data_IF_426386329007
#
_entry.id   IF_426386329007
#
_cell.length_a   1.000
_cell.length_b   1.000
_cell.length_c   1.000
_cell.angle_alpha   90.00
_cell.angle_beta   90.00
_cell.angle_gamma   90.00
#
_symmetry.space_group_name_H-M   'P 1'
#
loop_
_entity.id
_entity.type
_entity.pdbx_description
1 polymer ?
#
# COMPACT_ATOMS: atom_id res chain seq x y z
N UNK A 1 8.25 -10.05 -1.60
CA UNK A 1 8.32 -9.65 -0.06
C UNK A 1 9.07 -9.61 0.41
N UNK A 2 9.25 -8.40 0.82
CA UNK A 2 9.85 -7.72 1.98
C UNK A 2 9.57 -8.12 3.04
N UNK A 3 10.23 -9.24 4.05
CA UNK A 3 10.24 -10.70 5.34
C UNK A 3 10.79 -9.76 6.58
N UNK A 4 11.54 -8.43 6.38
CA UNK A 4 12.32 -7.74 7.34
C UNK A 4 13.81 -7.43 7.13
N UNK A 5 14.20 -7.22 8.35
CA UNK A 5 15.74 -6.70 8.29
C UNK A 5 16.43 -7.93 8.90
N UNK A 6 17.31 -8.64 8.30
CA UNK A 6 17.64 -9.69 9.59
C UNK A 6 18.92 -9.74 10.12
N UNK A 7 19.56 -8.50 10.13
CA UNK A 7 21.00 -8.08 10.90
C UNK A 7 20.39 -7.58 12.16
N UNK A 8 19.10 -7.35 12.76
CA UNK A 8 18.80 -6.10 13.43
C UNK A 8 18.62 -7.29 15.00
N UNK A 9 18.15 -8.75 14.42
CA UNK A 9 18.36 -9.44 15.91
C UNK A 9 18.61 -10.81 15.48
N UNK A 10 18.58 -11.37 16.53
CA UNK A 10 18.83 -12.89 16.17
C UNK A 10 17.31 -13.46 15.34
N UNK A 11 16.14 -13.20 16.26
CA UNK A 11 14.92 -12.91 16.17
C UNK A 11 14.40 -12.61 14.68
N UNK A 12 14.87 -11.25 14.07
CA UNK A 12 14.57 -10.95 12.83
C UNK A 12 15.15 -12.17 11.89
N UNK A 13 16.60 -12.70 12.09
CA UNK A 13 17.18 -13.75 11.61
C UNK A 13 16.22 -14.83 11.13
N UNK A 14 15.89 -15.18 12.08
CA UNK A 14 15.07 -16.47 12.19
C UNK A 14 13.45 -16.33 11.48
N UNK A 15 12.77 -15.03 12.06
CA UNK A 15 11.94 -14.98 11.18
C UNK A 15 12.24 -14.93 9.51
N UNK A 16 13.16 -13.58 9.27
CA UNK A 16 13.19 -13.94 7.77
C UNK A 16 13.41 -15.47 7.19
N UNK A 17 14.35 -16.39 8.08
CA UNK A 17 14.76 -17.30 7.41
C UNK A 17 13.23 -18.25 7.53
N UNK A 18 12.46 -18.58 8.61
CA UNK A 18 11.16 -19.09 8.77
C UNK A 18 10.16 -18.42 7.34
N UNK A 19 10.19 -17.67 7.16
CA UNK A 19 9.45 -17.32 6.32
C UNK A 19 9.96 -17.19 4.42
N UNK A 20 11.04 -17.68 4.31
CA UNK A 20 11.82 -17.81 3.52
C UNK A 20 12.02 -19.68 2.74
N UNK A 21 11.22 -20.21 4.22
CA UNK A 21 11.69 -21.32 4.17
C UNK A 21 10.12 -22.25 3.45
N UNK A 22 9.17 -20.72 3.77
CA UNK A 22 7.62 -21.50 3.56
C UNK A 22 7.61 -21.08 2.64
N UNK A 23 7.38 -19.63 2.06
CA UNK A 23 7.21 -19.07 0.98
C UNK A 23 7.85 -19.48 -0.93
N UNK A 24 6.92 -20.14 -1.42
CA UNK A 24 7.53 -20.72 -2.53
C UNK A 24 7.33 -19.58 -3.81
N UNK A 25 5.91 -19.72 -3.78
CA UNK A 25 5.56 -18.30 -4.76
C UNK A 25 5.29 -16.76 -4.68
N UNK A 26 6.76 -16.39 -4.13
CA UNK A 26 7.03 -15.07 -4.07
C UNK A 26 8.60 -15.00 -4.18
N UNK A 27 8.84 -13.62 -4.69
CA UNK A 27 10.42 -14.00 -4.14
C UNK A 27 10.43 -12.90 -2.49
N UNK A 28 11.15 -13.91 -1.76
CA UNK A 28 11.39 -12.90 -0.45
C UNK A 28 12.72 -12.27 -0.88
N UNK A 29 12.45 -11.32 0.34
CA UNK A 29 13.57 -10.28 -0.02
C UNK A 29 14.10 -9.80 1.41
N UNK A 30 15.06 -9.24 2.10
CA UNK A 30 15.72 -9.05 3.43
C UNK A 30 16.43 -7.77 2.58
N UNK A 31 16.14 -6.54 4.05
CA UNK A 31 16.86 -5.39 4.03
C UNK A 31 18.09 -5.83 4.60
N UNK A 32 19.04 -4.54 4.03
CA UNK A 32 20.45 -4.36 4.14
C UNK A 32 21.10 -3.72 4.11
N UNK A 33 21.71 -2.58 5.27
CA UNK A 33 22.70 -1.55 5.03
C UNK A 33 23.55 -1.91 4.04
N UNK A 34 24.35 -0.93 3.54
CA UNK A 34 25.56 -0.68 2.82
C UNK A 34 26.30 -0.97 3.85
N UNK A 35 26.48 -2.12 4.39
CA UNK A 35 27.75 -2.77 5.20
C UNK A 35 27.74 -4.16 5.23
N UNK A 36 29.12 -4.26 5.01
CA UNK A 36 29.11 -5.96 4.48
C UNK A 36 28.73 -6.96 5.21
N UNK A 37 28.31 -6.68 7.06
CA UNK A 37 28.09 -8.03 7.95
C UNK A 37 26.45 -7.86 7.44
N UNK A 38 25.41 -6.52 7.21
CA UNK A 38 24.46 -7.14 7.07
C UNK A 38 24.09 -7.70 6.00
N UNK A 39 24.77 -7.40 4.92
CA UNK A 39 24.04 -8.03 3.19
C UNK A 39 24.67 -9.79 3.20
N UNK A 40 25.86 -9.99 4.26
CA UNK A 40 26.26 -11.31 4.41
C UNK A 40 25.19 -12.35 5.40
N UNK A 41 24.80 -11.57 6.57
CA UNK A 41 23.86 -11.88 7.20
C UNK A 41 22.48 -11.93 6.41
N UNK A 42 21.74 -10.60 5.65
CA UNK A 42 21.02 -11.41 5.10
C UNK A 42 20.64 -12.48 3.78
N UNK A 43 22.07 -12.79 2.99
CA UNK A 43 22.54 -13.54 2.58
C UNK A 43 22.06 -15.01 3.14
N UNK A 44 22.73 -14.68 4.00
CA UNK A 44 22.53 -16.30 5.33
C UNK A 44 21.10 -16.72 5.37
N UNK A 45 20.62 -15.66 5.78
CA UNK A 45 19.19 -15.66 6.17
C UNK A 45 18.00 -15.98 5.07
N UNK A 46 18.23 -16.10 3.82
CA UNK A 46 17.84 -15.75 2.61
C UNK A 46 17.91 -17.30 1.80
N UNK A 47 19.16 -17.51 2.11
CA UNK A 47 20.11 -18.81 1.27
C UNK A 47 19.52 -20.13 1.30
N UNK A 48 17.73 -20.26 2.59
CA UNK A 48 16.89 -21.30 2.40
C UNK A 48 16.03 -21.37 1.17
N UNK A 49 15.90 -20.05 0.36
CA UNK A 49 15.05 -20.24 -0.81
C UNK A 49 15.22 -20.03 -1.93
N UNK A 50 14.62 -20.53 -2.85
CA UNK A 50 14.98 -21.28 -4.30
C UNK A 50 15.06 -19.75 -5.11
N UNK A 51 14.77 -18.94 -4.92
CA UNK A 51 14.84 -17.26 -4.91
C UNK A 51 14.32 -16.35 -3.93
N UNK A 52 15.93 -15.83 -4.38
CA UNK A 52 15.23 -14.21 -2.88
C UNK A 52 16.01 -13.35 -3.75
N UNK A 53 16.03 -11.93 -2.93
CA UNK A 53 16.26 -10.80 -3.37
C UNK A 53 17.06 -10.12 -2.07
N UNK A 54 17.98 -9.40 -2.49
CA UNK A 54 18.89 -8.78 -1.40
C UNK A 54 18.43 -6.90 -1.53
N UNK A 55 17.78 -6.14 -0.59
CA UNK A 55 17.60 -5.10 -0.82
C UNK A 55 18.52 -4.43 -0.02
N UNK A 56 19.57 -3.25 -0.67
CA UNK A 56 20.59 -2.55 0.26
C UNK A 56 20.17 -1.16 -0.43
N UNK A 57 20.54 -0.12 0.82
CA UNK A 57 20.59 1.06 0.95
C UNK A 57 21.41 2.04 1.30
N UNK A 58 21.83 3.25 0.78
CA UNK A 58 22.45 4.35 1.22
C UNK A 58 21.67 5.90 1.05
N UNK A 59 22.01 6.89 1.78
CA UNK A 59 21.22 7.96 1.83
C UNK A 59 22.06 8.53 0.78
N UNK A 60 20.80 9.37 -0.47
CA UNK A 60 21.56 10.41 -1.53
C UNK A 60 21.72 11.62 -1.27
N UNK A 61 20.59 12.03 -0.32
CA UNK A 61 20.54 13.63 -0.35
C UNK A 61 21.44 14.19 0.34
N UNK A 62 21.83 15.51 0.24
CA UNK A 62 22.97 15.94 0.61
C UNK A 62 23.20 16.60 1.82
N UNK A 63 21.74 17.12 2.49
CA UNK A 63 21.64 16.90 4.21
C UNK A 63 22.42 15.56 4.58
N UNK A 64 21.69 14.55 4.13
CA UNK A 64 22.22 13.15 4.76
C UNK A 64 23.66 12.47 4.72
N UNK A 65 23.70 13.60 3.38
CA UNK A 65 25.51 13.32 2.99
C UNK A 65 26.33 13.56 4.01
N UNK A 66 25.84 14.91 4.08
CA UNK A 66 26.72 15.62 4.90
C UNK A 66 26.88 15.36 6.90
N UNK A 67 25.34 15.13 7.19
CA UNK A 67 25.34 15.35 8.71
C UNK A 67 24.96 13.95 9.05
N UNK A 68 24.62 13.07 8.08
CA UNK A 68 24.26 11.05 8.55
C UNK A 68 25.49 10.57 8.23
N UNK A 69 25.96 10.69 6.94
CA UNK A 69 27.21 9.85 6.80
C UNK A 69 28.39 10.55 6.85
N UNK A 70 28.32 12.03 7.17
CA UNK A 70 29.68 12.47 6.94
C UNK A 70 30.88 12.30 6.25
N UNK A 71 30.20 11.95 4.95
CA UNK A 71 30.89 11.63 3.72
C UNK A 71 30.47 12.94 2.56
N UNK A 72 31.13 12.22 1.65
CA UNK A 72 30.69 12.99 0.28
C UNK A 72 29.73 11.99 -0.90
N UNK A 73 29.43 12.56 -2.13
CA UNK A 73 28.84 11.65 -2.74
C UNK A 73 29.80 11.24 -3.48
N UNK A 74 30.77 10.95 -4.21
CA UNK A 74 31.72 10.43 -4.73
C UNK A 74 32.15 8.74 -4.00
N UNK A 75 32.21 9.22 -2.84
CA UNK A 75 32.17 7.89 -1.51
C UNK A 75 31.12 7.13 -1.21
N UNK A 76 29.80 7.81 -1.23
CA UNK A 76 28.87 7.25 -1.58
C UNK A 76 28.64 6.51 -2.70
N UNK A 77 28.91 6.70 -3.43
CA UNK A 77 28.63 6.04 -5.26
C UNK A 77 29.61 4.67 -5.20
N UNK A 78 31.20 4.67 -4.75
CA UNK A 78 31.97 4.03 -4.38
C UNK A 78 31.25 2.99 -3.57
N UNK A 79 31.10 3.56 -2.41
CA UNK A 79 30.48 2.64 -1.57
C UNK A 79 28.87 1.57 -2.07
N UNK A 80 28.06 2.25 -2.50
CA UNK A 80 26.78 1.53 -3.03
C UNK A 80 27.23 0.85 -4.26
N UNK A 81 28.65 1.19 -4.85
CA UNK A 81 28.94 0.10 -6.23
C UNK A 81 29.47 -1.11 -5.38
N UNK A 82 30.20 -0.85 -4.66
CA UNK A 82 31.19 -2.28 -3.61
C UNK A 82 29.90 -2.58 -3.25
N UNK A 83 29.08 -2.21 -2.28
CA UNK A 83 27.86 -3.16 -1.58
C UNK A 83 26.63 -4.36 -2.57
N UNK A 84 26.78 -3.21 -3.85
CA UNK A 84 26.00 -4.30 -4.90
C UNK A 84 26.44 -4.95 -5.42
N UNK A 85 27.77 -5.14 -5.79
CA UNK A 85 29.01 -5.94 -6.00
C UNK A 85 28.59 -6.78 -5.26
N UNK A 86 28.64 -6.95 -4.12
CA UNK A 86 29.08 -7.83 -3.18
C UNK A 86 27.48 -8.70 -3.05
N UNK A 87 26.53 -7.87 -2.91
CA UNK A 87 25.38 -8.62 -2.49
C UNK A 87 25.33 -9.72 -3.95
N UNK A 88 25.11 -9.07 -5.32
CA UNK A 88 25.48 -9.73 -6.72
C UNK A 88 26.24 -11.36 -6.74
N UNK A 89 27.20 -11.10 -5.39
CA UNK A 89 28.02 -12.44 -5.31
C UNK A 89 26.51 -13.55 -4.61
N UNK A 90 25.46 -13.17 -4.24
CA UNK A 90 24.98 -14.20 -3.35
C UNK A 90 23.61 -14.17 -4.15
N UNK A 91 23.43 -13.42 -4.73
CA UNK A 91 21.82 -13.28 -5.96
C UNK A 91 22.26 -12.67 -7.27
N UNK A 92 21.21 -13.21 -7.81
CA UNK A 92 21.12 -12.08 -9.45
C UNK A 92 20.37 -11.31 -9.00
N UNK A 93 19.56 -11.19 -8.05
CA UNK A 93 18.27 -10.07 -7.59
C UNK A 93 18.31 -9.22 -6.40
N UNK A 94 19.11 -8.36 -7.11
CA UNK A 94 19.47 -7.03 -6.01
C UNK A 94 19.05 -6.09 -6.13
N UNK A 95 18.53 -5.46 -5.13
CA UNK A 95 17.65 -3.94 -5.34
C UNK A 95 17.92 -2.84 -4.32
N UNK A 96 18.26 -1.91 -4.79
CA UNK A 96 19.06 -0.99 -3.95
C UNK A 96 18.46 0.32 -3.90
N UNK A 97 18.18 1.06 -2.92
CA UNK A 97 16.96 1.86 -3.04
C UNK A 97 18.43 3.16 -2.25
N UNK A 98 17.97 4.89 -3.11
CA UNK A 98 18.67 5.68 -2.42
C UNK A 98 17.53 6.60 -1.82
N UNK A 99 17.99 5.94 -0.48
CA UNK A 99 17.50 6.86 1.08
C UNK A 99 17.22 7.85 0.60
N UNK A 100 16.46 9.05 1.13
CA UNK A 100 15.83 10.28 0.57
C UNK A 100 15.85 10.79 -0.49
N UNK A 101 16.20 10.37 -1.88
CA UNK A 101 16.05 10.88 -2.83
C UNK A 101 14.88 11.76 -2.95
N UNK A 102 13.38 11.70 -2.80
CA UNK A 102 12.31 12.70 -2.74
C UNK A 102 13.23 14.57 -2.68
N UNK A 103 14.92 14.04 -2.14
CA UNK A 103 14.80 15.76 -1.36
C UNK A 103 16.79 15.67 -2.15
N UNK A 104 17.12 14.40 -2.90
CA UNK A 104 18.35 14.35 -3.80
C UNK A 104 18.57 15.36 -5.36
N UNK A 105 19.12 16.27 -5.43
CA UNK A 105 19.29 16.64 -6.91
C UNK A 105 19.66 15.76 -8.04
N UNK A 106 18.67 15.90 -8.96
CA UNK A 106 18.27 15.21 -9.93
C UNK A 106 19.97 14.87 -10.88
N UNK A 107 20.51 15.22 -10.57
CA UNK A 107 21.70 15.48 -11.61
C UNK A 107 22.74 14.13 -10.72
N UNK A 108 22.46 14.21 -9.10
CA UNK A 108 22.95 13.76 -8.23
C UNK A 108 22.39 12.06 -8.24
N UNK A 109 21.30 11.84 -7.89
CA UNK A 109 20.75 10.87 -8.47
C UNK A 109 20.76 10.16 -9.30
N UNK A 110 20.87 10.97 -10.51
CA UNK A 110 21.54 9.88 -11.48
C UNK A 110 22.43 9.60 -11.60
N UNK A 111 23.62 10.09 -11.44
CA UNK A 111 24.81 9.46 -10.90
C UNK A 111 25.00 8.64 -9.86
N UNK A 112 24.16 8.37 -9.34
CA UNK A 112 24.23 7.18 -8.02
C UNK A 112 23.48 5.68 -8.72
N UNK A 113 22.50 6.06 -9.56
CA UNK A 113 21.32 5.34 -9.95
C UNK A 113 22.22 4.05 -11.66
N UNK A 114 22.77 5.20 -12.35
CA UNK A 114 23.27 4.92 -13.46
C UNK A 114 25.11 3.83 -12.69
N UNK A 115 25.76 3.97 -12.11
CA UNK A 115 26.62 3.59 -10.70
C UNK A 115 25.98 2.30 -10.59
N UNK A 116 25.16 2.49 -9.82
CA UNK A 116 23.89 1.05 -8.98
C UNK A 116 23.78 0.09 -9.95
N UNK A 117 23.63 0.51 -11.18
CA UNK A 117 22.42 -0.44 -12.35
C UNK A 117 23.84 -1.24 -12.92
N UNK A 118 25.15 0.06 -12.93
CA UNK A 118 26.22 -0.68 -13.85
C UNK A 118 27.07 -1.79 -12.86
N UNK A 119 26.98 -1.56 -11.20
CA UNK A 119 27.22 -2.91 -10.44
C UNK A 119 26.43 -3.85 -10.34
N UNK A 120 25.14 -4.28 -10.82
CA UNK A 120 24.34 -5.05 -11.17
C UNK A 120 23.41 -5.12 -10.55
N UNK A 121 23.00 -3.86 -10.15
CA UNK A 121 21.02 -3.90 -9.38
C UNK A 121 20.40 -4.04 -10.60
N UNK A 122 19.27 -5.02 -10.42
CA UNK A 122 18.57 -4.94 -11.20
C UNK A 122 16.87 -4.41 -10.88
N UNK A 123 16.92 -3.68 -9.97
CA UNK A 123 15.74 -2.82 -9.64
C UNK A 123 16.58 -1.57 -8.83
N UNK A 124 15.71 0.09 -8.76
CA UNK A 124 16.59 0.72 -8.34
C UNK A 124 15.19 1.21 -7.78
N UNK A 125 14.99 1.35 -6.23
CA UNK A 125 14.25 1.98 -5.12
C UNK A 125 14.36 3.17 -5.26
N UNK A 126 13.55 4.35 -5.27
CA UNK A 126 13.27 5.45 -5.00
C UNK A 126 12.33 6.39 -4.08
N UNK A 127 12.92 6.39 -3.03
CA UNK A 127 12.20 6.19 -1.64
C UNK A 127 11.79 7.66 -1.61
N UNK A 128 10.43 7.84 -1.05
CA UNK A 128 9.77 9.74 -0.72
C UNK A 128 9.66 9.56 0.87
N UNK A 129 11.09 9.13 1.35
CA UNK A 129 11.35 8.72 3.11
C UNK A 129 11.02 9.33 4.37
N UNK A 130 10.25 10.45 3.45
CA UNK A 130 10.23 11.61 4.76
C UNK A 130 8.37 11.91 4.09
N UNK A 131 7.91 11.41 3.28
CA UNK A 131 6.42 11.67 2.56
C UNK A 131 6.72 13.29 2.34
N UNK A 132 6.84 13.92 1.71
CA UNK A 132 7.30 15.42 1.39
C UNK A 132 6.79 15.72 -0.19
N UNK A 133 6.53 15.18 -0.91
CA UNK A 133 7.26 15.64 -2.20
C UNK A 133 5.62 15.25 -2.70
N UNK A 134 5.33 16.43 -4.00
CA UNK A 134 4.34 15.97 -4.29
C UNK A 134 3.66 15.18 -5.73
N UNK A 135 3.02 14.99 -6.32
CA UNK A 135 3.11 14.15 -6.80
C UNK A 135 3.03 14.21 -8.22
N UNK A 136 2.93 15.47 -8.74
CA UNK A 136 4.38 16.17 -9.74
C UNK A 136 5.30 16.37 -9.86
N UNK A 137 6.13 16.42 -8.13
CA UNK A 137 7.03 16.57 -7.93
C UNK A 137 7.77 15.25 -8.34
N UNK A 138 7.15 14.22 -7.73
CA UNK A 138 7.87 12.83 -7.64
C UNK A 138 7.58 12.41 -9.01
N UNK A 139 6.84 12.78 -10.29
CA UNK A 139 6.79 12.14 -11.38
C UNK A 139 7.68 12.55 -12.43
N UNK A 140 8.01 13.83 -12.00
CA UNK A 140 9.34 14.38 -12.44
C UNK A 140 10.60 13.95 -11.92
N UNK A 141 11.02 13.36 -11.15
CA UNK A 141 11.76 13.03 -10.62
C UNK A 141 12.34 11.17 -11.62
N UNK A 142 10.66 10.64 -11.20
CA UNK A 142 11.38 9.07 -12.09
C UNK A 142 11.24 9.32 -13.41
N UNK A 143 10.35 10.48 -14.26
CA UNK A 143 11.02 10.95 -15.19
C UNK A 143 12.29 11.54 -15.68
N UNK A 144 12.37 12.58 -14.98
CA UNK A 144 14.09 12.92 -15.34
C UNK A 144 15.14 11.63 -15.05
N UNK A 145 14.79 10.95 -14.07
CA UNK A 145 15.90 9.86 -14.17
C UNK A 145 16.21 9.07 -15.56
N UNK A 146 14.89 8.32 -15.88
CA UNK A 146 14.57 8.38 -17.48
C UNK A 146 15.23 8.71 -18.65
N UNK A 147 15.36 10.45 -18.58
CA UNK A 147 15.90 10.95 -19.16
C UNK A 147 17.15 11.36 -18.93
N UNK A 148 17.99 10.86 -18.02
CA UNK A 148 19.33 10.94 -17.50
C UNK A 148 20.30 9.64 -17.46
N UNK A 149 19.47 9.02 -17.00
CA UNK A 149 19.98 7.78 -16.79
C UNK A 149 20.57 6.45 -18.28
N UNK A 150 21.73 6.45 -18.59
CA UNK A 150 21.87 5.95 -20.09
C UNK A 150 21.36 4.67 -19.80
N UNK A 151 21.57 3.60 -18.58
CA UNK A 151 21.78 2.28 -18.92
C UNK A 151 20.11 1.79 -18.00
N UNK A 152 19.21 2.54 -17.53
CA UNK A 152 17.94 2.83 -16.88
C UNK A 152 16.72 1.93 -17.53
N UNK A 153 17.15 1.16 -18.47
CA UNK A 153 16.32 0.23 -18.95
C UNK A 153 16.96 -1.48 -18.91
N UNK A 154 17.88 -0.81 -17.89
CA UNK A 154 18.41 -2.50 -17.54
C UNK A 154 18.20 -2.72 -16.23
N UNK A 155 17.35 -2.02 -15.63
CA UNK A 155 16.95 -2.25 -13.92
C UNK A 155 15.11 -1.69 -14.17
N UNK A 156 14.71 -2.19 -13.08
CA UNK A 156 13.01 -2.06 -12.95
C UNK A 156 13.06 -0.82 -11.87
N UNK A 157 12.65 0.30 -12.40
CA UNK A 157 12.23 1.49 -11.27
C UNK A 157 11.23 1.58 -10.37
N UNK A 158 11.64 0.71 -8.90
CA UNK A 158 10.72 0.45 -7.78
C UNK A 158 10.60 2.34 -7.23
N UNK A 159 9.59 2.57 -6.32
CA UNK A 159 9.12 3.62 -5.78
C UNK A 159 8.55 2.99 -4.43
N UNK A 160 8.88 4.17 -3.84
CA UNK A 160 8.73 3.94 -1.56
C UNK A 160 8.45 5.13 -1.03
N UNK A 161 7.40 5.46 -1.12
CA UNK A 161 6.22 6.57 -0.82
C UNK A 161 5.76 6.66 0.64
N UNK A 162 6.25 7.46 1.84
CA UNK A 162 5.39 7.53 2.59
C UNK A 162 4.58 8.63 3.22
N UNK A 163 3.61 8.53 3.38
CA UNK A 163 2.29 9.19 4.09
C UNK A 163 2.18 10.95 4.97
N UNK A 164 3.21 11.17 5.22
CA UNK A 164 3.61 12.05 6.27
C UNK A 164 2.30 13.27 5.76
N UNK A 165 2.57 13.65 4.48
CA UNK A 165 1.20 14.49 4.17
C UNK A 165 0.15 14.26 3.20
N UNK A 166 -0.10 13.14 3.71
CA UNK A 166 -1.61 12.02 3.07
C UNK A 166 -1.32 12.14 1.43
N UNK A 167 -0.29 11.90 1.13
CA UNK A 167 0.01 11.53 -0.38
C UNK A 167 1.12 10.93 -1.15
N UNK A 168 0.90 9.73 -0.19
CA UNK A 168 1.73 8.30 -0.38
C UNK A 168 0.79 7.81 -1.87
N UNK A 169 -0.61 7.21 -2.06
CA UNK A 169 -0.73 7.09 -2.55
C UNK A 169 -0.53 7.70 -3.87
N UNK A 170 -1.51 8.65 -3.90
CA UNK A 170 -0.88 9.99 -5.12
C UNK A 170 0.26 9.66 -5.54
N UNK A 171 1.38 9.72 -5.00
CA UNK A 171 3.33 9.79 -5.63
C UNK A 171 3.18 8.68 -5.77
N UNK A 172 2.47 7.44 -5.51
CA UNK A 172 2.95 6.05 -6.45
C UNK A 172 2.36 5.88 -7.63
N UNK A 173 1.09 6.45 -7.51
CA UNK A 173 0.56 6.78 -9.01
C UNK A 173 0.54 7.43 -9.64
N UNK A 174 1.00 8.56 -9.86
CA UNK A 174 2.20 9.19 -10.19
C UNK A 174 3.63 9.16 -10.69
N UNK A 175 3.80 7.99 -9.94
CA UNK A 175 5.63 7.34 -10.40
C UNK A 175 5.04 6.21 -11.48
N UNK A 176 3.95 5.84 -11.10
CA UNK A 176 3.88 4.64 -12.59
C UNK A 176 3.15 5.14 -13.53
N UNK A 177 2.41 6.13 -13.19
CA UNK A 177 2.32 6.83 -14.51
C UNK A 177 3.85 7.41 -15.90
N UNK A 178 4.93 7.41 -15.00
CA UNK A 178 6.19 8.29 -15.08
C UNK A 178 7.09 7.15 -15.59
N UNK A 179 6.67 5.67 -15.44
CA UNK A 179 6.99 4.57 -15.59
C UNK A 179 8.08 3.64 -14.33
N UNK A 180 7.34 3.98 -13.49
CA UNK A 180 7.53 2.93 -12.54
C UNK A 180 7.16 1.65 -12.42
N UNK A 181 7.95 0.60 -12.54
CA UNK A 181 7.31 -0.94 -12.53
C UNK A 181 7.03 -1.89 -10.97
N UNK A 182 7.43 -1.40 -9.77
CA UNK A 182 7.62 -1.58 -8.72
C UNK A 182 6.99 -0.67 -7.88
N UNK A 183 5.80 -1.17 -6.80
CA UNK A 183 5.79 0.10 -5.86
C UNK A 183 5.42 -0.83 -4.56
N UNK A 184 6.17 -0.23 -3.50
CA UNK A 184 6.00 -0.48 -2.34
C UNK A 184 5.34 0.38 -1.61
N UNK A 185 4.78 -0.66 -0.29
CA UNK A 185 4.27 0.00 0.68
C UNK A 185 3.48 -1.28 1.51
N UNK A 186 2.75 -0.98 2.01
CA UNK A 186 2.16 -1.79 3.25
C UNK A 186 1.00 -2.22 3.30
N UNK A 187 0.17 -3.08 3.56
CA UNK A 187 -1.47 -3.59 3.89
C UNK A 187 -2.35 -2.53 4.91
N UNK A 188 -2.84 -2.14 4.60
CA UNK A 188 -3.47 -0.74 5.56
C UNK A 188 -2.44 0.39 5.90
N UNK A 189 -1.51 0.70 5.21
CA UNK A 189 -0.76 1.66 5.49
C UNK A 189 0.53 1.53 6.09
N UNK A 190 0.53 0.60 7.25
CA UNK A 190 1.50 0.83 8.38
C UNK A 190 3.04 0.26 7.90
N UNK A 191 3.91 1.51 8.89
CA UNK A 191 4.62 2.07 8.31
C UNK A 191 5.66 3.02 9.50
N UNK A 192 6.70 3.31 9.26
CA UNK A 192 7.04 4.81 9.98
C UNK A 192 6.12 5.77 10.20
N UNK A 193 5.95 6.67 11.33
CA UNK A 193 5.66 7.86 11.40
C UNK A 193 3.90 8.00 11.15
N UNK A 194 3.71 8.08 9.74
CA UNK A 194 2.62 8.04 9.10
C UNK A 194 1.70 6.87 8.37
N UNK A 195 2.84 6.07 8.24
CA UNK A 195 3.24 5.42 7.40
C UNK A 195 3.52 4.79 6.12
N UNK A 196 3.24 4.14 5.22
CA UNK A 196 3.65 3.48 3.90
C UNK A 196 2.88 4.11 3.12
N UNK A 197 2.67 3.82 1.88
CA UNK A 197 2.03 3.61 0.55
C UNK A 197 1.07 2.62 0.61
N UNK A 198 -0.76 2.63 1.05
CA UNK A 198 -1.55 1.88 1.13
C UNK A 198 -1.66 0.79 0.01
N UNK A 199 -1.35 -0.55 0.15
CA UNK A 199 -1.35 -1.40 -1.04
C UNK A 199 -2.75 -1.40 -1.42
N UNK A 200 -3.31 -1.72 -0.92
CA UNK A 200 -4.85 -1.65 -1.21
C UNK A 200 -5.20 -0.71 -1.76
N UNK A 201 -5.17 0.66 -1.66
CA UNK A 201 -5.66 1.48 -2.26
C UNK A 201 -4.93 2.13 -3.52
N UNK A 202 -3.84 1.57 -4.12
CA UNK A 202 -2.69 1.59 -5.18
C UNK A 202 -3.70 0.22 -6.20
N UNK A 203 -3.60 -0.82 -5.75
CA UNK A 203 -3.92 -1.68 -6.15
C UNK A 203 -5.24 -1.83 -6.97
N UNK A 204 -6.61 -0.89 -6.06
CA UNK A 204 -8.01 -0.91 -6.43
C UNK A 204 -7.78 0.17 -7.03
N UNK A 205 -6.80 1.25 -7.43
CA UNK A 205 -7.04 2.43 -8.30
C UNK A 205 -6.46 1.80 -9.63
N UNK A 206 -5.10 0.98 -9.15
CA UNK A 206 -5.57 0.58 -11.12
C UNK A 206 -5.90 -0.29 -11.91
N UNK A 207 -6.83 -0.79 -10.63
CA UNK A 207 -7.56 -1.89 -11.01
C UNK A 207 -8.88 -1.36 -11.33
N UNK A 208 -9.54 -0.51 -10.92
CA UNK A 208 -10.15 0.58 -10.82
C UNK A 208 -10.18 1.60 -11.98
N UNK A 209 -9.02 1.76 -12.58
CA UNK A 209 -9.16 3.03 -13.34
C UNK A 209 -7.97 1.82 -14.42
N UNK A 210 -8.17 0.78 -15.01
CA UNK A 210 -7.24 0.09 -15.82
C UNK A 210 -7.23 1.07 -17.23
N UNK A 211 -8.26 1.86 -17.46
CA UNK A 211 -8.47 2.40 -18.64
C UNK A 211 -7.48 3.23 -19.15
N UNK A 212 -7.47 4.03 -18.14
CA UNK A 212 -6.22 4.96 -17.85
C UNK A 212 -4.74 4.91 -17.41
N UNK A 213 -4.80 3.98 -16.23
CA UNK A 213 -3.48 3.33 -16.09
C UNK A 213 -2.50 2.55 -16.85
N UNK A 214 -3.47 1.95 -18.29
CA UNK A 214 -2.42 0.99 -19.11
C UNK A 214 -1.74 0.40 -18.45
N UNK A 215 -1.54 -0.60 -17.13
CA UNK A 215 -1.12 -1.33 -16.43
C UNK A 215 -1.72 -2.26 -15.46
N UNK A 216 -1.48 -3.64 -15.45
CA UNK A 216 -2.51 -4.32 -14.50
C UNK A 216 -1.44 -5.10 -13.40
N UNK A 217 -2.15 -5.30 -12.30
CA UNK A 217 -1.36 -6.53 -11.56
C UNK A 217 -1.95 -8.05 -11.44
N UNK A 218 -1.26 -8.78 -10.66
CA UNK A 218 -1.86 -10.15 -10.55
C UNK A 218 -2.22 -10.65 -9.02
N UNK A 219 -2.51 -9.43 -8.58
CA UNK A 219 -2.86 -9.57 -7.21
C UNK A 219 -4.37 -10.16 -7.08
N UNK A 220 -4.51 -10.86 -6.18
CA UNK A 220 -5.81 -11.77 -6.02
C UNK A 220 -6.29 -10.39 -5.21
N UNK A 221 -7.44 -9.30 -5.64
CA UNK A 221 -8.43 -8.22 -4.69
C UNK A 221 -9.04 -8.93 -4.41
N UNK A 222 -9.57 -10.02 -4.02
CA UNK A 222 -10.70 -10.71 -3.49
C UNK A 222 -10.23 -11.06 -2.07
N UNK A 223 -8.55 -11.37 -1.80
CA UNK A 223 -8.22 -11.16 -1.00
C UNK A 223 -7.52 -9.92 0.21
N UNK A 224 -7.78 -8.99 -0.24
CA UNK A 224 -7.91 -7.67 0.20
C UNK A 224 -8.55 -7.21 1.59
N UNK A 225 -9.91 -7.38 1.32
CA UNK A 225 -10.45 -7.15 3.36
C UNK A 225 -9.94 -8.37 4.00
N UNK A 226 -10.01 -9.34 3.90
CA UNK A 226 -9.39 -10.84 4.45
C UNK A 226 -8.14 -10.27 5.06
N UNK A 227 -7.06 -9.49 4.58
CA UNK A 227 -5.68 -9.89 4.36
C UNK A 227 -5.34 -8.50 5.09
N UNK A 228 -6.27 -7.65 4.84
CA UNK A 228 -6.42 -5.86 6.06
C UNK A 228 -6.74 -6.37 7.04
N UNK A 229 -8.01 -7.33 7.74
CA UNK A 229 -8.32 -7.32 8.85
C UNK A 229 -6.88 -8.01 9.62
N UNK A 230 -6.61 -9.58 9.06
CA UNK A 230 -5.86 -10.38 9.44
C UNK A 230 -4.75 -9.29 10.03
N UNK A 231 -4.12 -8.27 9.41
CA UNK A 231 -3.08 -7.37 9.68
C UNK A 231 -3.62 -6.31 10.79
N UNK A 232 -4.79 -5.98 10.71
CA UNK A 232 -5.03 -5.07 11.78
C UNK A 232 -5.24 -5.70 13.08
N UNK A 233 -5.64 -6.92 13.00
CA UNK A 233 -6.05 -7.80 14.11
C UNK A 233 -3.75 -8.03 14.55
N UNK A 234 -3.19 -8.43 14.08
CA UNK A 234 -1.99 -8.82 13.99
C UNK A 234 -1.24 -7.80 15.21
N UNK A 235 -1.73 -6.93 14.07
CA UNK A 235 -0.80 -5.27 14.39
C UNK A 235 -1.21 -4.57 15.77
N UNK A 236 -2.52 -4.87 16.00
CA UNK A 236 -3.46 -4.39 17.12
C UNK A 236 -3.50 -2.52 16.50
N UNK A 237 -3.83 -3.00 15.25
CA UNK A 237 -3.90 -1.19 15.06
C UNK A 237 -5.23 -1.55 13.90
N UNK A 238 -6.55 -1.13 14.88
CA UNK A 238 -8.23 -0.68 14.06
C UNK A 238 -7.99 0.14 13.38
N UNK A 239 -8.45 -0.82 11.83
CA UNK A 239 -9.33 0.40 10.51
C UNK A 239 -10.04 1.19 11.24
N UNK A 240 -9.51 2.76 10.25
CA UNK A 240 -10.34 3.76 10.54
C UNK A 240 -11.71 3.49 9.62
N UNK A 241 -12.98 3.97 10.45
CA UNK A 241 -13.93 3.65 9.61
C UNK A 241 -14.23 4.34 7.80
N UNK A 242 -13.38 5.17 7.59
CA UNK A 242 -13.47 5.86 6.76
C UNK A 242 -12.68 5.68 5.73
N UNK A 243 -12.04 4.31 5.95
CA UNK A 243 -10.31 4.69 5.54
C UNK A 243 -11.07 3.71 4.21
N UNK A 244 -10.34 4.36 3.01
CA UNK A 244 -10.45 3.87 1.74
C UNK A 244 -10.39 2.42 2.01
N UNK A 245 -11.49 1.65 0.71
CA UNK A 245 -11.32 0.72 0.05
C UNK A 245 -12.05 -0.41 1.07
N UNK A 246 -11.15 -0.19 2.53
CA UNK A 246 -11.17 -1.27 3.63
C UNK A 246 -12.01 -1.03 4.66
N UNK A 247 -12.14 0.36 5.06
CA UNK A 247 -13.17 1.33 5.95
C UNK A 247 -14.17 -0.10 5.90
N UNK A 248 -14.97 0.02 7.03
CA UNK A 248 -16.33 -0.61 7.11
C UNK A 248 -17.45 0.87 6.83
N UNK A 249 -17.00 1.89 6.89
CA UNK A 249 -17.76 3.33 5.77
C UNK A 249 -17.62 3.41 4.42
N UNK A 250 -16.49 2.60 3.52
CA UNK A 250 -16.34 2.65 2.55
C UNK A 250 -16.76 2.59 1.44
N UNK A 251 -18.06 1.75 1.29
CA UNK A 251 -19.03 1.09 0.75
C UNK A 251 -20.82 1.58 1.67
N UNK A 252 -20.41 2.72 2.51
CA UNK A 252 -21.91 2.90 3.45
C UNK A 252 -22.66 3.95 2.66
N UNK A 253 -23.54 3.90 2.41
CA UNK A 253 -24.42 5.31 2.26
C UNK A 253 -25.35 5.61 3.14
N UNK A 254 -25.43 6.91 3.48
CA UNK A 254 -26.47 7.44 4.84
C UNK A 254 -27.05 8.29 5.04
N UNK A 255 -26.62 8.90 3.69
CA UNK A 255 -28.00 9.92 3.31
C UNK A 255 -29.18 9.78 2.58
N UNK A 256 -30.15 10.06 2.89
CA UNK A 256 -31.33 8.75 2.11
C UNK A 256 -31.46 9.20 0.14
N UNK A 257 -30.96 10.31 -0.13
CA UNK A 257 -30.72 10.74 -1.48
C UNK A 257 -29.55 9.79 -1.84
N UNK A 258 -28.64 9.59 -1.27
CA UNK A 258 -27.65 8.27 -2.00
C UNK A 258 -28.05 7.04 -1.59
N UNK A 259 -28.84 6.57 -0.76
CA UNK A 259 -29.41 5.22 -0.65
C UNK A 259 -30.79 5.26 -2.03
N UNK A 260 -31.02 6.13 -2.07
CA UNK A 260 -32.62 5.96 -3.12
C UNK A 260 -31.96 5.70 -4.62
N UNK A 261 -30.51 6.49 -4.68
CA UNK A 261 -29.95 6.34 -5.87
C UNK A 261 -29.31 5.12 -6.37
N UNK A 262 -28.89 4.58 -5.12
CA UNK A 262 -28.06 3.53 -4.96
C UNK A 262 -29.40 2.25 -5.00
N UNK A 263 -30.54 2.06 -4.65
CA UNK A 263 -31.89 1.25 -5.13
C UNK A 263 -31.98 1.55 -6.70
N UNK A 264 -31.57 2.48 -7.41
CA UNK A 264 -32.28 2.68 -8.59
C UNK A 264 -31.07 2.00 -9.71
N UNK A 265 -29.75 2.44 -9.02
CA UNK A 265 -28.73 1.92 -9.84
C UNK A 265 -27.21 2.21 -9.00
N UNK A 266 -27.08 1.53 -8.73
CA UNK A 266 -25.12 0.91 -7.60
C UNK A 266 -24.47 2.11 -8.18
N UNK A 267 -24.49 2.34 -9.34
CA UNK A 267 -23.40 2.62 -10.37
C UNK A 267 -23.37 4.22 -9.95
N UNK A 268 -24.59 4.89 -9.63
CA UNK A 268 -24.36 6.17 -9.17
C UNK A 268 -23.51 6.55 -8.35
N UNK A 269 -23.33 6.33 -7.25
CA UNK A 269 -22.32 5.79 -6.03
C UNK A 269 -21.51 5.39 -6.12
N UNK A 270 -21.24 4.41 -6.93
CA UNK A 270 -20.21 3.45 -6.36
C UNK A 270 -19.40 2.75 -7.51
N UNK A 271 -18.08 3.30 -7.46
CA UNK A 271 -17.17 3.10 -8.53
C UNK A 271 -16.79 1.25 -8.18
N UNK A 272 -16.64 1.03 -7.54
CA UNK A 272 -16.48 -0.47 -7.40
C UNK A 272 -17.25 -1.06 -6.03
N UNK A 273 -17.36 -2.89 -6.11
CA UNK A 273 -18.56 -3.35 -5.36
C UNK A 273 -17.63 -3.93 -3.78
N UNK A 274 -18.10 -3.93 -3.35
CA UNK A 274 -17.60 -5.03 -1.63
C UNK A 274 -16.78 -5.93 -2.22
N UNK A 275 -17.74 -7.38 -3.49
CA UNK A 275 -17.81 -8.59 -3.45
C UNK A 275 -16.18 -8.10 -4.21
N UNK A 276 -15.33 -6.81 -4.72
CA UNK A 276 -14.29 -6.53 -5.42
C UNK A 276 -13.03 -6.86 -4.67
N UNK A 277 -13.00 -6.45 -3.64
CA UNK A 277 -12.42 -7.13 -2.54
C UNK A 277 -12.13 -8.14 -1.67
N UNK A 278 -13.71 -8.77 -1.93
CA UNK A 278 -13.70 -9.96 -1.08
C UNK A 278 -14.73 -9.97 0.44
N UNK A 279 -15.33 -8.00 0.50
CA UNK A 279 -16.24 -7.82 1.19
C UNK A 279 -17.53 -8.98 0.68
N UNK A 280 -18.05 -9.72 1.10
CA UNK A 280 -19.33 -10.84 0.97
C UNK A 280 -20.69 -9.88 1.81
N UNK A 281 -20.54 -8.92 2.65
CA UNK A 281 -21.68 -8.64 3.42
C UNK A 281 -21.48 -6.80 3.46
N UNK A 282 -22.88 -6.37 2.73
CA UNK A 282 -22.98 -5.30 2.40
C UNK A 282 -24.12 -4.80 3.60
N UNK A 283 -23.39 -4.30 4.68
CA UNK A 283 -24.09 -3.65 5.93
C UNK A 283 -24.95 -2.32 5.31
N UNK A 284 -26.53 -2.41 5.22
CA UNK A 284 -27.26 -1.26 4.91
C UNK A 284 -27.13 -0.12 6.45
N UNK A 285 -26.26 0.64 6.73
CA UNK A 285 -26.15 1.05 8.11
C UNK A 285 -27.54 2.01 8.02
N UNK A 286 -28.55 1.61 8.56
CA UNK A 286 -29.58 2.12 8.85
C UNK A 286 -29.13 3.30 10.24
N UNK A 287 -29.54 4.14 9.81
CA UNK A 287 -29.08 5.78 10.55
C UNK A 287 -30.58 6.39 10.09
N UNK A 288 -30.64 7.54 11.45
CA UNK A 288 -31.57 8.87 11.52
C UNK A 288 -32.19 9.36 9.72
N UNK A 289 -30.84 9.04 9.32
CA UNK A 289 -31.03 9.96 7.75
C UNK A 289 -31.31 8.69 6.36
N UNK A 290 -31.72 7.68 7.50
CA UNK A 290 -32.21 6.67 6.08
C UNK A 290 -33.80 6.86 5.93
N UNK A 291 -33.64 6.52 4.23
CA UNK A 291 -35.23 6.88 4.30
C UNK A 291 -35.92 5.27 4.25
N UNK A 292 -37.82 5.95 3.87
CA UNK A 292 -38.64 4.70 4.14
C UNK A 292 -37.91 3.63 3.13
N UNK A 293 -37.52 4.23 2.19
CA UNK A 293 -36.94 2.75 1.02
C UNK A 293 -36.09 1.66 1.52
N UNK A 294 -35.08 2.35 2.41
CA UNK A 294 -33.89 1.96 2.70
C UNK A 294 -34.42 0.64 4.29
N UNK A 295 -35.21 1.03 4.73
CA UNK A 295 -35.81 0.89 5.57
C UNK A 295 -36.70 -0.76 5.06
N UNK A 296 -37.86 -0.44 4.56
CA UNK A 296 -38.21 -1.31 3.71
C UNK A 296 -37.67 -2.07 2.96
N UNK A 297 -36.74 -1.97 2.13
CA UNK A 297 -35.72 -3.03 2.03
C UNK A 297 -35.29 -3.78 2.60
N UNK A 298 -34.59 -3.39 4.67
CA UNK A 298 -33.87 -3.93 5.02
C UNK A 298 -35.23 -5.47 5.80
N UNK A 299 -36.34 -4.22 6.08
CA UNK A 299 -36.97 -5.55 5.98
C UNK A 299 -37.53 -6.97 5.29
N UNK A 300 -37.38 -6.74 3.85
CA UNK A 300 -37.54 -7.71 3.05
C UNK A 300 -36.74 -8.44 3.20
N UNK A 301 -35.00 -7.71 3.25
CA UNK A 301 -34.22 -8.86 3.53
C UNK A 301 -34.15 -9.78 4.54
N UNK A 302 -34.73 -9.28 5.47
CA UNK A 302 -35.29 -9.97 7.08
C UNK A 302 -36.42 -10.86 6.52
N UNK A 303 -37.12 -11.29 5.66
CA UNK A 303 -38.35 -11.53 5.09
C UNK A 303 -39.06 -11.26 5.40
N UNK A 304 -39.11 -10.09 6.23
CA UNK A 304 -40.74 -9.62 6.63
C UNK A 304 -41.62 -9.10 5.07
N UNK A 305 -42.99 -9.32 5.00
CA UNK A 305 -43.32 -8.38 4.10
C UNK A 305 -44.31 -7.58 4.48
N UNK A 306 -44.53 -6.50 3.58
CA UNK A 306 -45.88 -5.56 3.64
C UNK A 306 -46.64 -5.29 4.54
N UNK A 307 -47.29 -6.70 4.56
CA UNK A 307 -49.04 -6.97 5.73
C UNK A 307 -48.33 -7.01 7.17
N UNK A 308 -46.74 -7.06 7.31
CA UNK A 308 -46.19 -8.04 8.55
C UNK A 308 -46.13 -6.74 9.58
N UNK A 309 -45.90 -5.01 9.06
CA UNK A 309 -46.13 -4.24 9.84
C UNK A 309 -46.73 -3.21 9.35
N UNK A 310 -46.55 -1.58 9.93
CA UNK A 310 -46.97 -0.56 9.48
C UNK A 310 -45.72 0.12 9.28
N UNK A 311 -45.51 0.65 8.19
CA UNK A 311 -44.32 1.26 7.44
C UNK A 311 -44.29 2.83 8.24
N UNK A 312 -45.69 3.29 8.52
CA UNK A 312 -45.33 4.41 8.91
C UNK A 312 -45.03 4.54 10.37
N UNK A 313 -45.67 3.64 11.15
CA UNK A 313 -45.78 3.63 12.84
C UNK A 313 -43.73 2.95 12.92
N UNK A 314 -43.80 1.72 12.16
CA UNK A 314 -41.91 1.37 12.00
C UNK A 314 -41.15 2.87 11.67
N UNK A 315 -41.34 3.36 11.12
CA UNK A 315 -40.47 4.60 10.53
C UNK A 315 -40.23 5.70 11.76
N UNK A 316 -41.34 5.76 12.22
CA UNK A 316 -41.66 7.27 13.16
C UNK A 316 -40.83 6.37 14.81
N UNK A 317 -40.80 5.15 15.09
CA UNK A 317 -39.65 4.36 15.75
C UNK A 317 -38.59 4.37 15.53
N UNK A 318 -38.22 3.74 14.28
CA UNK A 318 -36.81 3.85 13.50
C UNK A 318 -36.01 5.10 13.75
N UNK A 319 -36.95 6.33 13.22
CA UNK A 319 -35.92 7.50 13.43
C UNK A 319 -36.08 7.94 14.92
N UNK A 320 -37.02 7.36 16.15
CA UNK A 320 -36.36 8.16 17.35
C UNK A 320 -35.43 6.91 18.15
N UNK A 321 -35.63 5.46 17.83
CA UNK A 321 -34.14 4.71 17.86
C UNK A 321 -32.79 5.13 17.28
N UNK A 322 -32.89 5.46 15.82
CA UNK A 322 -31.54 5.73 15.25
C UNK A 322 -31.18 7.31 15.66
N UNK A 323 -31.75 8.08 16.33
CA UNK A 323 -31.59 9.33 16.84
C UNK A 323 -30.53 9.01 17.88
N UNK A 324 -30.92 8.22 18.71
CA UNK A 324 -30.27 7.49 19.61
C UNK A 324 -29.19 6.89 19.71
N UNK A 325 -29.00 6.08 19.04
CA UNK A 325 -27.96 4.92 19.01
C UNK A 325 -27.56 5.40 17.79
N UNK A 326 -27.40 6.13 16.75
CA UNK A 326 -26.59 6.23 15.86
C UNK A 326 -27.14 5.47 14.53
N UNK A 327 -26.86 3.70 14.88
CA UNK A 327 -27.24 3.27 13.90
C UNK A 327 -28.04 2.07 14.31
N UNK A 328 -28.89 1.36 13.66
CA UNK A 328 -29.74 0.69 14.38
C UNK A 328 -29.58 -0.40 13.24
N UNK A 329 -29.71 -1.64 14.11
CA UNK A 329 -29.32 -2.94 13.70
C UNK A 329 -30.49 -3.71 13.31
N UNK A 330 -30.80 -5.51 12.86
CA UNK A 330 -31.79 -5.90 12.40
C UNK A 330 -32.51 -6.31 13.57
N UNK A 331 -31.94 -6.73 14.73
CA UNK A 331 -32.33 -7.13 15.88
C UNK A 331 -33.40 -5.87 16.43
N UNK A 332 -32.67 -4.60 16.16
CA UNK A 332 -33.70 -3.15 16.61
C UNK A 332 -34.44 -3.45 15.65
N UNK A 333 -34.51 -3.38 14.14
CA UNK A 333 -35.83 -3.27 13.73
C UNK A 333 -36.97 -4.85 14.10
N UNK A 334 -36.17 -5.97 13.81
CA UNK A 334 -37.32 -6.48 15.14
C UNK A 334 -38.14 -6.45 16.08
N UNK A 335 -37.65 -5.43 16.75
CA UNK A 335 -37.93 -5.27 18.10
C UNK A 335 -39.26 -3.93 17.94
N UNK A 336 -39.36 -3.15 17.04
CA UNK A 336 -39.90 -1.78 16.78
C UNK A 336 -41.52 -2.09 15.82
#
# INVERSE_FOLDING_TARGET
>A
MEVGFPVSSPGDFESVQTIARTIKNSRVCGLARCVEKDIDVAAESLKVAEAFRIHTFIATSPMHIATKLRSTLDEVIERAVYMVKRARNYTDDVEFSCEDAGRTPIEDLARVVEAAINAGARTINIPDTVGYTMPFEFSRIITGLYDRVPNIDKAIISVHTHDDLGLAVGNAIAAVHAGARQVEGAMNGIGERAGNCSLEEVIMAIKVRKDIMNVHTRINHHEIWRTSQTVSQICNMPIPANKAIVGTGAFAHSSGIHQDGVLKNRENYEIMTPESIGLNQVQLNLTSRSGRAAVKHRMEEMGYQESDYNMDQLYDAFLKLADKKGQVFDYDLEAL
#
